data_IF_169435080111
#
_entry.id   IF_169435080111
#
_cell.length_a   1.000
_cell.length_b   1.000
_cell.length_c   1.000
_cell.angle_alpha   90.00
_cell.angle_beta   90.00
_cell.angle_gamma   90.00
#
_symmetry.space_group_name_H-M   'P 1'
#
loop_
_entity.id
_entity.type
_entity.pdbx_description
1 polymer ?
#
# COMPACT_ATOMS: atom_id res chain seq x y z
N UNK A 1 15.96 37.34 3.06
CA UNK A 1 14.85 36.56 3.28
C UNK A 1 15.28 35.56 2.98
N UNK A 2 15.75 34.52 4.58
CA UNK A 2 16.03 33.31 3.98
C UNK A 2 15.23 32.54 2.94
N UNK A 3 16.43 31.52 2.11
CA UNK A 3 15.92 30.90 1.38
C UNK A 3 15.18 29.53 1.99
N UNK A 4 13.84 29.56 2.41
CA UNK A 4 13.06 28.19 2.76
C UNK A 4 13.89 27.00 2.33
N UNK A 5 14.81 26.41 3.26
CA UNK A 5 15.70 25.40 2.86
C UNK A 5 13.97 24.11 2.20
N UNK A 6 13.29 23.89 1.47
CA UNK A 6 12.84 23.47 0.85
C UNK A 6 13.08 21.16 1.38
N UNK A 7 12.65 21.21 2.84
CA UNK A 7 13.03 19.47 3.35
C UNK A 7 12.64 18.48 2.26
N UNK A 8 13.33 18.55 1.62
CA UNK A 8 12.39 17.13 0.48
C UNK A 8 12.13 16.02 1.59
N UNK A 9 10.76 15.87 1.22
CA UNK A 9 10.14 14.94 2.36
C UNK A 9 10.84 13.78 1.85
N UNK A 10 10.72 12.66 2.62
CA UNK A 10 11.11 11.08 2.51
C UNK A 10 9.56 10.40 2.25
N UNK A 11 9.51 9.77 0.87
CA UNK A 11 8.36 8.99 0.84
C UNK A 11 8.71 7.54 1.68
N UNK A 12 7.62 6.70 2.31
CA UNK A 12 7.47 5.52 2.56
C UNK A 12 6.10 5.00 2.22
N UNK A 13 6.56 3.87 0.82
CA UNK A 13 5.61 3.04 0.51
C UNK A 13 5.17 1.97 1.33
N UNK A 14 4.03 1.59 1.90
CA UNK A 14 4.29 0.83 2.58
C UNK A 14 2.98 -0.17 2.34
N UNK A 15 3.64 -0.83 1.45
CA UNK A 15 2.80 -2.48 0.75
C UNK A 15 2.61 -3.77 1.58
N UNK A 16 1.23 -4.19 1.95
CA UNK A 16 0.76 -5.41 2.40
C UNK A 16 1.66 -6.25 1.84
N UNK A 17 1.65 -6.54 0.51
CA UNK A 17 2.42 -7.47 -0.13
C UNK A 17 3.50 -6.77 -1.28
N UNK A 18 3.95 -7.76 -1.68
CA UNK A 18 5.66 -7.17 -2.62
C UNK A 18 4.91 -6.44 -3.96
N UNK A 19 3.75 -6.61 -4.42
CA UNK A 19 3.30 -6.14 -5.80
C UNK A 19 2.43 -4.74 -5.76
N UNK A 20 1.90 -4.63 -4.30
CA UNK A 20 0.41 -3.58 -3.90
C UNK A 20 1.51 -2.03 -4.78
N UNK A 21 2.66 -2.05 -3.73
CA UNK A 21 2.92 -0.48 -4.01
C UNK A 21 3.10 -0.34 -5.38
N UNK A 22 4.04 -1.10 -6.83
CA UNK A 22 3.67 -0.99 -8.17
C UNK A 22 2.41 -1.01 -8.66
N UNK A 23 1.25 -1.35 -8.25
CA UNK A 23 0.25 -1.48 -8.54
C UNK A 23 -0.90 -0.26 -8.22
N UNK A 24 0.04 0.69 -6.83
CA UNK A 24 -1.13 1.96 -6.21
C UNK A 24 -0.70 2.92 -6.34
N UNK A 25 1.04 2.97 -6.56
CA UNK A 25 1.96 4.21 -6.21
C UNK A 25 2.53 4.44 -6.98
N UNK A 26 2.61 4.08 -8.17
CA UNK A 26 3.87 4.09 -9.40
C UNK A 26 4.27 5.69 -9.35
N UNK A 27 3.25 6.62 -9.45
CA UNK A 27 3.40 7.66 -9.65
C UNK A 27 4.39 8.60 -8.93
N UNK A 28 4.41 8.11 -7.20
CA UNK A 28 5.42 8.25 -6.35
C UNK A 28 6.40 7.76 -6.72
N UNK A 29 6.71 6.81 -6.82
CA UNK A 29 7.93 5.34 -7.52
C UNK A 29 8.75 6.34 -8.45
N UNK A 30 7.94 7.20 -9.71
CA UNK A 30 8.64 7.61 -10.98
C UNK A 30 9.23 9.01 -10.46
N UNK A 31 8.78 10.04 -9.35
CA UNK A 31 9.47 11.23 -9.35
C UNK A 31 9.70 11.88 -8.49
N UNK A 32 10.64 10.88 -7.47
CA UNK A 32 10.99 11.31 -6.25
C UNK A 32 12.73 11.18 -6.54
N UNK A 33 13.40 11.55 -5.02
CA UNK A 33 14.62 11.01 -4.55
C UNK A 33 14.05 9.71 -4.02
N UNK A 34 15.04 8.99 -4.09
CA UNK A 34 14.51 6.73 -3.10
C UNK A 34 13.84 7.64 -1.92
N UNK A 35 12.47 6.50 -2.94
CA UNK A 35 11.27 5.92 -1.60
C UNK A 35 12.05 4.94 -1.15
N UNK A 36 11.37 4.91 0.52
CA UNK A 36 11.43 3.49 0.74
C UNK A 36 10.15 2.48 0.49
N UNK A 37 10.62 1.48 -0.64
CA UNK A 37 9.52 0.66 -0.20
C UNK A 37 9.61 -0.66 1.06
N UNK A 38 8.29 -0.78 1.73
CA UNK A 38 8.70 -1.49 2.86
C UNK A 38 7.13 -2.75 2.46
N UNK A 39 7.74 -3.86 2.04
CA UNK A 39 6.53 -4.85 2.04
C UNK A 39 6.26 -5.52 3.57
N UNK A 40 5.07 -5.41 3.98
CA UNK A 40 4.46 -5.66 5.42
C UNK A 40 4.78 -7.88 5.23
N UNK A 41 4.36 -8.21 4.22
CA UNK A 41 3.97 -9.82 4.26
C UNK A 41 5.11 -10.26 3.36
N UNK A 42 6.47 -9.85 4.05
CA UNK A 42 7.43 -10.23 2.76
C UNK A 42 8.25 -11.75 3.37
N UNK A 43 7.87 -12.84 4.42
CA UNK A 43 7.96 -12.98 5.28
C UNK A 43 7.92 -14.62 5.09
N UNK A 44 8.68 -15.72 4.93
CA UNK A 44 8.85 -16.85 4.53
C UNK A 44 8.06 -17.55 5.65
N UNK A 45 6.97 -18.71 5.40
CA UNK A 45 6.22 -19.35 6.05
C UNK A 45 7.21 -20.36 6.88
N UNK A 46 6.85 -20.97 8.05
CA UNK A 46 8.19 -21.33 8.62
C UNK A 46 7.77 -23.50 8.47
N UNK A 47 6.16 -23.43 7.66
CA UNK A 47 6.21 -24.69 7.01
C UNK A 47 6.43 -25.34 5.25
N UNK A 48 6.34 -26.32 5.56
CA UNK A 48 6.96 -26.85 3.84
C UNK A 48 4.82 -26.02 3.53
N UNK A 49 3.65 -25.87 3.97
CA UNK A 49 2.42 -25.91 3.13
C UNK A 49 3.01 -25.10 2.32
N UNK A 50 1.82 -25.19 1.19
CA UNK A 50 1.34 -24.64 0.25
C UNK A 50 0.00 -24.03 -0.08
N UNK A 51 -0.24 -23.00 -0.74
CA UNK A 51 -1.53 -22.63 -0.32
C UNK A 51 -1.79 -22.54 -2.29
N UNK A 52 -3.11 -22.40 -2.61
CA UNK A 52 -3.81 -22.73 -3.75
C UNK A 52 -3.04 -20.98 -4.75
N UNK A 53 -3.35 -20.09 -4.01
CA UNK A 53 -2.45 -18.91 -4.68
C UNK A 53 -1.20 -19.06 -5.10
N UNK A 54 -0.24 -19.54 -4.02
CA UNK A 54 1.37 -19.87 -4.40
C UNK A 54 1.26 -20.88 -5.81
N UNK A 55 0.55 -21.93 -5.66
CA UNK A 55 0.29 -23.19 -7.18
C UNK A 55 -0.07 -22.20 -8.33
N UNK A 56 -0.73 -21.42 -8.04
CA UNK A 56 -1.68 -20.87 -9.25
C UNK A 56 -0.65 -19.91 -9.65
N UNK A 57 0.36 -18.88 -9.05
CA UNK A 57 1.78 -18.57 -9.11
C UNK A 57 2.60 -19.17 -9.56
N UNK A 58 2.73 -20.86 -9.81
CA UNK A 58 3.80 -21.60 -10.35
C UNK A 58 4.70 -22.40 -8.95
N UNK A 59 4.17 -21.62 -7.77
CA UNK A 59 5.90 -22.16 -6.92
C UNK A 59 4.79 -23.52 -6.13
N UNK A 60 6.03 -24.11 -5.78
CA UNK A 60 6.00 -25.59 -5.22
C UNK A 60 5.48 -25.66 -3.44
N UNK A 61 5.93 -24.59 -2.99
CA UNK A 61 5.90 -24.12 -1.30
C UNK A 61 5.82 -22.65 -1.41
N UNK A 62 5.48 -22.49 -0.07
CA UNK A 62 5.42 -21.08 0.82
C UNK A 62 6.56 -20.35 1.31
N UNK A 63 7.67 -21.18 1.46
CA UNK A 63 9.02 -20.71 1.35
C UNK A 63 9.59 -20.54 -0.03
N UNK A 64 8.92 -21.31 -1.13
CA UNK A 64 9.38 -20.60 -2.31
C UNK A 64 8.61 -19.76 -3.17
N UNK A 65 7.76 -19.52 -2.76
CA UNK A 65 6.99 -18.57 -3.21
C UNK A 65 7.32 -17.23 -2.33
N UNK A 66 7.44 -17.18 -1.38
CA UNK A 66 7.96 -15.70 -0.21
C UNK A 66 9.31 -15.55 -0.90
N UNK A 67 10.55 -16.12 -1.36
CA UNK A 67 11.89 -16.16 -2.02
C UNK A 67 11.53 -15.53 -3.28
N UNK A 68 10.83 -16.25 -3.93
CA UNK A 68 10.71 -15.26 -5.63
C UNK A 68 10.17 -14.47 -5.56
N UNK A 69 9.14 -14.06 -5.04
CA UNK A 69 8.39 -12.42 -4.94
C UNK A 69 9.26 -11.77 -4.27
N UNK A 70 10.39 -11.97 -3.28
CA UNK A 70 10.82 -11.20 -2.74
C UNK A 70 12.44 -10.48 -3.70
N UNK A 71 12.10 -11.81 -4.78
CA UNK A 71 13.62 -11.86 -5.50
C UNK A 71 12.40 -10.91 -6.73
N UNK A 72 11.02 -10.78 -7.19
CA UNK A 72 10.77 -10.04 -8.24
C UNK A 72 10.58 -8.43 -7.31
N UNK A 73 10.05 -8.54 -6.38
CA UNK A 73 10.06 -6.87 -5.78
C UNK A 73 11.30 -6.08 -5.82
N UNK A 74 12.47 -6.40 -5.14
CA UNK A 74 14.05 -6.12 -5.51
C UNK A 74 14.25 -5.69 -6.84
N UNK A 75 13.70 -6.91 -7.89
CA UNK A 75 13.81 -6.14 -8.96
C UNK A 75 13.53 -5.07 -9.79
N UNK A 76 11.49 -4.96 -9.40
CA UNK A 76 11.35 -3.90 -9.68
C UNK A 76 11.25 -2.88 -9.04
N UNK A 77 11.92 -2.45 -7.80
CA UNK A 77 12.36 -1.42 -6.93
C UNK A 77 13.42 -0.75 -7.86
N UNK A 78 14.64 -1.70 -8.49
CA UNK A 78 15.83 -1.60 -8.99
C UNK A 78 15.23 -0.62 -9.90
N UNK A 79 14.50 -1.08 -10.62
CA UNK A 79 13.91 0.04 -11.82
C UNK A 79 13.30 1.40 -11.67
N UNK A 80 12.92 1.58 -10.56
CA UNK A 80 12.24 2.76 -9.88
C UNK A 80 13.79 3.06 -9.25
N UNK A 81 14.62 2.80 -8.92
CA UNK A 81 15.78 3.32 -8.14
C UNK A 81 15.69 3.81 -6.66
N UNK A 82 15.08 2.69 -6.02
CA UNK A 82 14.57 2.80 -4.78
C UNK A 82 15.08 1.52 -3.80
N UNK A 83 14.95 1.66 -2.61
CA UNK A 83 15.21 0.67 -1.59
C UNK A 83 13.82 0.21 -1.19
N UNK A 84 13.88 -1.36 -1.10
CA UNK A 84 12.78 -2.01 -0.54
C UNK A 84 13.54 -2.68 0.53
N UNK A 85 12.77 -2.30 1.50
CA UNK A 85 12.57 -3.35 2.45
C UNK A 85 11.61 -4.85 3.22
N UNK A 86 12.16 -5.93 3.81
CA UNK A 86 10.69 -6.86 3.78
C UNK A 86 10.73 -6.92 5.14
N UNK A 87 9.23 -6.91 5.57
CA UNK A 87 9.37 -7.19 6.85
C UNK A 87 8.87 -9.48 7.28
N UNK A 88 9.55 -9.59 8.18
CA UNK A 88 9.92 -11.13 8.42
C UNK A 88 8.25 -11.72 8.87
N UNK A 89 7.23 -11.35 8.19
CA UNK A 89 5.58 -11.46 8.53
C UNK A 89 4.89 -12.18 7.18
N UNK A 90 4.89 -13.74 7.48
CA UNK A 90 4.43 -14.64 6.68
C UNK A 90 2.83 -13.85 5.82
N UNK A 91 2.16 -14.04 4.74
CA UNK A 91 1.46 -14.31 4.21
C UNK A 91 0.39 -14.52 4.82
N UNK A 92 -1.27 -13.74 4.83
CA UNK A 92 -2.45 -14.76 5.63
C UNK A 92 -2.71 -15.82 5.65
N UNK A 93 -2.42 -16.84 4.45
CA UNK A 93 -2.70 -18.00 4.56
C UNK A 93 -1.90 -19.39 5.56
N UNK A 94 -0.46 -18.09 5.61
CA UNK A 94 -0.10 -18.74 6.95
C UNK A 94 0.39 -18.49 8.10
N UNK A 95 -0.39 -17.42 8.32
CA UNK A 95 -0.74 -17.35 9.67
C UNK A 95 -2.42 -17.40 10.22
N UNK A 96 -2.57 -16.75 11.58
CA UNK A 96 -4.04 -17.18 12.08
C UNK A 96 -4.39 -16.20 12.49
N UNK A 97 -4.03 -14.78 12.55
CA UNK A 97 -3.80 -13.08 12.61
C UNK A 97 -3.10 -12.31 12.49
N UNK A 98 -3.27 -11.14 11.94
CA UNK A 98 -2.21 -9.81 11.51
C UNK A 98 -1.18 -9.84 12.86
N UNK A 99 -0.56 -9.81 12.61
CA UNK A 99 0.84 -9.68 14.29
C UNK A 99 1.01 -8.02 14.09
N UNK A 100 0.19 -6.98 14.32
CA UNK A 100 -0.35 -5.27 14.34
C UNK A 100 1.25 -4.95 14.97
N UNK A 101 1.01 -5.62 16.21
CA UNK A 101 1.67 -4.89 17.70
C UNK A 101 3.15 -5.00 17.04
N UNK A 102 3.69 -5.86 15.95
CA UNK A 102 5.07 -6.34 15.39
C UNK A 102 4.80 -5.46 14.59
N UNK A 103 4.01 -4.97 13.16
CA UNK A 103 4.50 -4.48 12.01
C UNK A 103 4.13 -2.79 12.84
N UNK A 104 3.59 -2.37 13.82
CA UNK A 104 3.73 -1.03 14.30
C UNK A 104 5.06 -0.61 14.90
N UNK A 105 5.40 -1.68 15.58
CA UNK A 105 6.78 -1.66 16.46
C UNK A 105 7.88 -1.63 14.85
N UNK A 106 7.62 -1.85 13.78
CA UNK A 106 8.62 -1.88 13.17
C UNK A 106 8.64 -0.18 12.01
N UNK A 107 7.76 -0.19 12.04
CA UNK A 107 7.14 1.56 11.20
C UNK A 107 7.49 2.60 12.42
N UNK A 108 7.10 2.52 13.78
CA UNK A 108 7.21 3.53 14.23
C UNK A 108 8.74 4.20 14.22
N UNK A 109 9.76 3.78 14.04
CA UNK A 109 11.41 4.01 13.98
C UNK A 109 11.58 4.86 12.77
N UNK A 110 10.68 5.05 11.57
CA UNK A 110 10.80 5.32 10.55
C UNK A 110 10.21 6.36 10.11
N UNK A 111 8.98 6.74 11.39
CA UNK A 111 7.64 7.68 11.37
C UNK A 111 8.34 9.24 11.67
N UNK A 112 8.41 10.00 10.82
CA UNK A 112 8.79 11.64 11.66
C UNK A 112 8.07 12.48 10.46
N UNK A 113 8.21 13.69 11.12
CA UNK A 113 7.30 15.27 10.54
C UNK A 113 7.82 15.44 9.34
N UNK A 114 8.82 15.08 9.17
CA UNK A 114 9.28 15.64 7.35
C UNK A 114 9.52 13.72 6.36
N UNK A 115 8.04 12.99 7.06
CA UNK A 115 8.05 11.59 6.32
C UNK A 115 6.57 12.07 5.37
N UNK A 116 6.37 11.01 4.48
CA UNK A 116 5.24 11.13 3.61
C UNK A 116 5.07 9.69 3.64
N UNK A 117 3.97 8.69 4.14
CA UNK A 117 3.74 7.54 4.32
C UNK A 117 2.39 7.35 3.51
N UNK A 118 2.78 6.24 2.78
CA UNK A 118 1.49 5.96 1.66
C UNK A 118 1.28 4.32 2.43
N UNK A 119 0.07 4.21 2.55
CA UNK A 119 -0.49 3.15 3.10
C UNK A 119 -1.82 2.66 2.47
N UNK A 120 -2.44 0.87 2.35
CA UNK A 120 -3.50 0.72 1.76
C UNK A 120 -4.56 1.30 2.74
N UNK A 121 -5.97 1.65 1.80
CA UNK A 121 -7.36 2.09 2.72
C UNK A 121 -7.93 0.59 3.10
N UNK A 122 -7.65 -0.37 2.38
CA UNK A 122 -8.35 -1.91 2.98
C UNK A 122 -9.56 -2.11 1.96
N UNK A 123 -9.39 -1.45 0.82
CA UNK A 123 -10.38 -2.06 -0.22
C UNK A 123 -10.29 -3.45 -0.55
N UNK A 124 -11.49 -3.94 -0.57
CA UNK A 124 -11.63 -4.98 -0.68
C UNK A 124 -11.52 -6.04 0.40
N UNK A 125 -11.57 -5.52 1.43
CA UNK A 125 -10.67 -6.04 2.96
C UNK A 125 -10.46 -7.26 3.03
N UNK A 126 -9.30 -7.15 2.72
CA UNK A 126 -8.13 -8.01 2.68
C UNK A 126 -7.41 -8.06 4.63
N UNK A 127 -7.00 -8.89 5.10
CA UNK A 127 -6.91 -9.12 6.36
C UNK A 127 -5.77 -8.27 6.34
N UNK A 128 -4.69 -8.75 5.49
CA UNK A 128 -3.35 -7.66 5.14
C UNK A 128 -3.12 -6.34 4.99
N UNK A 129 -4.35 -6.14 4.25
CA UNK A 129 -4.59 -4.30 3.78
C UNK A 129 -4.88 -3.85 4.89
N UNK A 130 -6.09 -4.66 5.17
CA UNK A 130 -6.87 -3.66 6.56
C UNK A 130 -5.81 -3.78 7.88
N UNK A 131 -5.14 -5.06 8.37
CA UNK A 131 -4.08 -4.97 9.04
C UNK A 131 -2.53 -3.91 9.14
N UNK A 132 -2.60 -3.68 7.71
CA UNK A 132 -1.16 -2.83 7.39
C UNK A 132 -1.46 -1.07 8.12
N UNK A 133 -2.78 -0.95 7.22
CA UNK A 133 -3.66 0.12 7.29
C UNK A 133 -3.65 0.96 8.84
N UNK A 134 -4.19 -0.19 9.68
CA UNK A 134 -4.72 -0.39 11.04
C UNK A 134 -3.03 -0.16 11.93
N UNK A 135 -1.97 -0.75 11.68
CA UNK A 135 -0.72 -0.69 12.24
C UNK A 135 -0.35 0.35 11.76
N UNK A 136 0.49 1.22 10.40
CA UNK A 136 0.56 2.21 10.00
C UNK A 136 -0.46 3.24 11.06
N UNK A 137 -1.27 3.52 10.81
CA UNK A 137 -2.13 3.98 11.94
C UNK A 137 -1.88 4.32 13.07
N UNK A 138 -1.41 3.50 13.72
CA UNK A 138 -1.18 3.12 15.34
C UNK A 138 0.48 3.86 15.10
N UNK A 139 1.28 3.24 14.65
CA UNK A 139 2.93 3.89 14.08
C UNK A 139 2.65 5.27 14.06
N UNK A 140 2.08 6.22 13.32
CA UNK A 140 1.93 7.65 13.06
C UNK A 140 1.43 8.50 14.32
N UNK A 141 0.52 7.90 15.43
CA UNK A 141 0.20 8.52 15.98
C UNK A 141 1.25 9.86 17.04
N UNK A 142 1.15 10.42 16.76
CA UNK A 142 1.97 11.92 17.33
C UNK A 142 3.25 11.87 16.68
N UNK A 143 3.91 11.13 15.95
CA UNK A 143 5.06 11.63 14.81
C UNK A 143 5.14 13.00 13.95
N UNK A 144 3.74 12.93 13.70
CA UNK A 144 3.41 14.21 13.07
C UNK A 144 3.42 13.81 11.09
N UNK A 145 3.96 12.70 11.15
CA UNK A 145 4.32 12.04 9.53
C UNK A 145 2.77 12.68 8.54
N UNK A 146 3.11 13.15 7.48
CA UNK A 146 1.94 12.94 6.82
C UNK A 146 1.48 11.48 6.10
N UNK A 147 0.39 11.43 6.30
CA UNK A 147 -0.52 10.13 5.62
C UNK A 147 -1.08 10.35 4.68
N UNK A 148 -0.79 9.37 3.40
CA UNK A 148 -1.46 8.93 2.21
C UNK A 148 -2.21 7.92 2.28
N UNK A 149 -3.53 7.52 2.20
CA UNK A 149 -4.07 6.30 1.70
C UNK A 149 -4.44 6.12 0.48
N UNK A 150 -4.09 4.99 -0.36
CA UNK A 150 -3.94 4.31 -1.72
C UNK A 150 -5.22 3.60 -1.99
N UNK A 151 -5.90 4.01 -2.94
CA UNK A 151 -6.53 2.44 -3.63
C UNK A 151 -6.13 1.60 -3.81
N UNK A 152 -6.21 0.39 -3.39
CA UNK A 152 -5.79 -1.01 -3.30
C UNK A 152 -6.23 -1.55 -4.62
N UNK A 153 -5.25 -1.50 -5.12
CA UNK A 153 -5.28 -2.42 -7.07
C UNK A 153 -4.54 -3.38 -6.51
N UNK A 154 -5.00 -4.89 -6.94
CA UNK A 154 -6.13 -4.82 -7.66
C UNK A 154 -7.36 -5.08 -7.46
N UNK A 155 -7.70 -5.06 -5.89
CA UNK A 155 -9.20 -5.05 -5.08
C UNK A 155 -10.02 -4.09 -5.61
N UNK A 156 -9.42 -2.81 -5.75
CA UNK A 156 -10.22 -1.18 -6.12
C UNK A 156 -11.15 -1.95 -7.42
N UNK A 157 -10.46 -2.62 -8.54
CA UNK A 157 -10.77 -3.19 -10.31
C UNK A 157 -11.90 -4.05 -9.42
N UNK A 158 -11.65 -5.07 -8.77
CA UNK A 158 -12.70 -6.20 -8.54
C UNK A 158 -14.07 -5.19 -7.73
N UNK A 159 -13.94 -4.30 -7.36
CA UNK A 159 -14.57 -3.64 -7.21
C UNK A 159 -15.73 -2.85 -8.13
N UNK A 160 -15.63 -2.68 -9.20
CA UNK A 160 -16.31 -2.16 -9.95
C UNK A 160 -15.46 -0.73 -10.91
N UNK A 161 -14.26 -1.10 -10.63
CA UNK A 161 -13.60 0.10 -11.18
C UNK A 161 -13.03 -0.66 -12.87
N UNK A 162 -13.75 -0.24 -13.72
CA UNK A 162 -13.53 -1.18 -15.02
C UNK A 162 -12.82 -0.22 -16.06
N UNK A 163 -12.45 -0.60 -17.27
CA UNK A 163 -12.18 0.35 -18.65
C UNK A 163 -13.30 1.25 -18.93
N UNK A 164 -14.50 1.26 -18.46
CA UNK A 164 -15.36 1.83 -18.90
C UNK A 164 -15.51 3.18 -18.36
N UNK A 165 -15.36 3.06 -17.03
CA UNK A 165 -14.85 4.33 -16.06
C UNK A 165 -13.72 4.65 -15.90
N UNK A 166 -13.01 5.18 -16.81
CA UNK A 166 -12.04 5.39 -16.68
C UNK A 166 -11.70 6.93 -16.26
N UNK A 167 -12.06 8.08 -15.92
CA UNK A 167 -12.49 8.86 -15.66
C UNK A 167 -12.90 8.98 -14.00
N UNK A 168 -13.35 8.25 -13.48
CA UNK A 168 -14.04 8.32 -12.62
C UNK A 168 -13.98 7.06 -11.38
N UNK A 169 -13.46 7.12 -10.43
CA UNK A 169 -13.58 5.90 -9.80
C UNK A 169 -14.73 5.70 -8.92
N UNK A 170 -15.33 4.53 -8.55
CA UNK A 170 -16.48 4.45 -8.06
C UNK A 170 -16.36 4.28 -6.46
N UNK A 171 -15.91 5.73 -5.98
CA UNK A 171 -15.61 5.90 -4.88
C UNK A 171 -17.18 5.69 -3.62
N UNK A 172 -18.48 4.81 -3.94
CA UNK A 172 -19.50 4.66 -3.85
C UNK A 172 -19.19 3.35 -3.64
N UNK A 173 -18.90 2.75 -4.45
CA UNK A 173 -18.50 1.15 -3.81
C UNK A 173 -17.61 1.02 -2.49
N UNK A 174 -16.37 2.26 -2.80
CA UNK A 174 -15.69 1.76 -1.74
C UNK A 174 -15.77 2.39 -0.34
N UNK A 175 -16.93 3.22 -0.67
CA UNK A 175 -17.68 4.22 1.02
C UNK A 175 -17.77 2.93 2.29
N UNK A 176 -17.83 1.60 2.28
CA UNK A 176 -17.72 1.08 3.48
C UNK A 176 -16.51 1.28 4.29
N UNK A 177 -14.99 0.89 3.22
CA UNK A 177 -13.77 0.72 3.62
C UNK A 177 -13.10 2.66 3.64
N UNK A 178 -14.00 3.22 3.30
CA UNK A 178 -13.06 5.25 3.44
C UNK A 178 -14.29 5.43 4.56
N UNK A 179 -15.21 4.64 4.99
CA UNK A 179 -15.88 5.32 5.96
C UNK A 179 -15.31 4.15 7.92
N UNK A 180 -14.96 3.43 7.44
CA UNK A 180 -14.42 2.62 7.95
C UNK A 180 -12.93 3.50 8.69
N UNK A 181 -11.93 4.10 7.61
CA UNK A 181 -10.92 5.12 7.77
C UNK A 181 -11.26 6.21 8.46
N UNK A 182 -12.82 6.67 8.28
CA UNK A 182 -12.75 7.77 8.57
C UNK A 182 -13.41 7.93 10.27
N UNK A 183 -13.34 7.30 10.53
CA UNK A 183 -13.23 6.62 11.94
C UNK A 183 -12.11 6.62 12.54
N UNK A 184 -11.30 6.70 12.35
CA UNK A 184 -9.68 6.41 12.81
C UNK A 184 -8.87 7.81 12.33
N UNK A 185 -9.29 8.22 11.47
CA UNK A 185 -8.46 9.99 11.12
C UNK A 185 -9.67 10.46 10.46
N UNK A 186 -8.92 11.85 10.30
CA UNK A 186 -9.65 12.67 9.19
C UNK A 186 -8.92 12.65 8.10
N UNK A 187 -10.59 12.27 6.62
CA UNK A 187 -9.78 12.00 5.11
C UNK A 187 -10.47 13.10 4.86
N UNK A 188 -9.01 13.59 4.10
CA UNK A 188 -9.26 14.70 2.90
C UNK A 188 -9.90 14.22 1.67
N UNK A 189 -10.85 14.97 0.62
CA UNK A 189 -11.14 15.04 -0.61
C UNK A 189 -9.90 13.93 -1.50
N UNK A 190 -10.40 12.99 -2.29
CA UNK A 190 -9.24 12.13 -2.96
C UNK A 190 -8.82 12.78 -4.27
N UNK A 191 -7.40 12.47 -4.27
CA UNK A 191 -6.85 12.99 -5.27
C UNK A 191 -6.93 11.85 -6.41
N UNK A 192 -6.86 12.27 -7.32
CA UNK A 192 -7.06 11.42 -8.50
C UNK A 192 -5.41 11.89 -9.60
N UNK A 193 -4.39 10.95 -9.28
CA UNK A 193 -3.48 11.53 -10.67
C UNK A 193 -3.93 10.24 -12.16
N UNK A 194 -3.75 10.80 -13.19
CA UNK A 194 -3.36 10.33 -14.23
C UNK A 194 -2.22 9.70 -14.61
N UNK A 195 -1.83 9.05 -14.85
CA UNK A 195 -0.20 8.94 -15.55
C UNK A 195 0.32 9.09 -16.46
N UNK A 196 1.07 9.94 -16.61
CA UNK A 196 1.45 9.87 -17.77
C UNK A 196 2.26 8.95 -18.55
N UNK A 197 2.61 9.07 -19.98
CA UNK A 197 3.49 7.54 -20.55
C UNK A 197 4.57 7.59 -19.93
N UNK A 198 5.41 7.89 -19.79
CA UNK A 198 6.20 7.96 -19.23
C UNK A 198 5.97 6.73 -17.48
N UNK A 199 5.64 7.48 -17.08
CA UNK A 199 4.93 6.94 -15.43
C UNK A 199 4.27 5.92 -15.27
N UNK A 200 3.37 5.30 -17.02
CA UNK A 200 3.04 4.14 -17.15
C UNK A 200 3.89 3.36 -17.88
N UNK A 201 4.68 3.78 -18.52
CA UNK A 201 5.93 2.67 -18.77
C UNK A 201 6.87 1.89 -17.71
N UNK A 202 6.82 2.69 -17.39
CA UNK A 202 8.02 2.23 -15.27
C UNK A 202 6.80 1.24 -14.79
N UNK A 203 5.86 1.73 -14.65
CA UNK A 203 4.35 0.95 -13.76
C UNK A 203 4.44 -0.45 -14.12
N UNK A 204 4.57 -0.45 -15.82
CA UNK A 204 4.00 -1.64 -16.54
C UNK A 204 5.52 -2.51 -16.47
N UNK A 205 6.31 -1.97 -16.52
CA UNK A 205 8.01 -2.70 -16.63
C UNK A 205 8.05 -2.97 -14.94
N UNK A 206 7.57 -2.45 -14.04
CA UNK A 206 7.64 -2.94 -12.51
C UNK A 206 6.69 -3.95 -12.64
N UNK A 207 5.88 -3.97 -12.72
CA UNK A 207 4.52 -4.83 -12.34
C UNK A 207 4.91 -6.18 -13.27
N UNK A 208 5.61 -5.94 -14.39
CA UNK A 208 6.44 -7.44 -15.51
C UNK A 208 7.27 -8.07 -14.41
N UNK A 209 8.31 -7.15 -13.51
CA UNK A 209 9.10 -7.86 -12.55
C UNK A 209 8.68 -9.15 -11.94
N UNK A 210 7.48 -8.46 -11.24
CA UNK A 210 6.02 -9.23 -10.18
C UNK A 210 5.57 -10.55 -11.33
N UNK A 211 6.04 -11.34 -12.37
CA UNK A 211 5.86 -12.05 -13.22
C UNK A 211 4.88 -12.97 -12.76
N UNK A 212 5.41 -13.87 -11.64
CA UNK A 212 4.23 -14.81 -10.59
C UNK A 212 3.11 -14.30 -10.22
N UNK A 213 3.06 -13.23 -9.68
CA UNK A 213 1.70 -12.39 -9.43
C UNK A 213 0.76 -12.25 -10.59
N UNK A 214 1.77 -11.69 -11.75
CA UNK A 214 0.42 -11.87 -12.75
C UNK A 214 0.09 -12.85 -13.68
N UNK A 215 0.55 -13.50 -13.48
CA UNK A 215 -0.08 -15.43 -13.71
C UNK A 215 -1.70 -15.34 -13.10
N UNK A 216 -1.46 -14.95 -11.70
CA UNK A 216 -2.88 -15.09 -10.78
C UNK A 216 -3.73 -14.07 -10.95
N UNK A 217 -3.59 -12.53 -11.19
CA UNK A 217 -4.07 -11.25 -11.15
C UNK A 217 -4.75 -11.43 -12.75
N UNK A 218 -4.36 -12.07 -13.80
CA UNK A 218 -4.80 -12.03 -14.91
C UNK A 218 -5.88 -12.93 -14.76
N UNK A 219 -5.61 -13.90 -14.27
CA UNK A 219 -7.67 -14.90 -14.04
C UNK A 219 -8.29 -14.02 -13.87
N UNK A 220 -8.87 -12.89 -12.68
CA UNK A 220 -9.18 -12.31 -11.97
C UNK A 220 -9.74 -11.04 -12.96
N UNK A 221 -8.81 -10.83 -13.02
CA UNK A 221 -8.79 -9.31 -13.88
C UNK A 221 -7.75 -9.10 -15.29
N UNK A 222 -8.44 -9.50 -16.30
CA UNK A 222 -7.89 -10.59 -17.41
C UNK A 222 -7.46 -8.96 -18.40
N UNK A 223 -7.96 -7.88 -17.97
CA UNK A 223 -7.66 -6.94 -18.86
C UNK A 223 -6.67 -5.10 -17.82
N UNK A 224 -6.61 -5.83 -16.92
CA UNK A 224 -5.94 -4.46 -15.93
C UNK A 224 -4.65 -4.22 -16.20
N UNK A 225 -3.41 -5.23 -17.27
CA UNK A 225 -2.39 -4.01 -17.73
C UNK A 225 -2.86 -3.54 -19.05
N UNK A 226 -4.03 -3.45 -19.65
CA UNK A 226 -4.50 -2.24 -20.36
C UNK A 226 -3.89 -1.06 -20.80
N UNK A 227 -2.98 -0.61 -21.46
CA UNK A 227 -2.88 0.51 -21.44
C UNK A 227 -3.77 1.78 -20.89
N UNK A 228 -4.72 1.85 -21.45
CA UNK A 228 -6.08 2.36 -21.30
C UNK A 228 -7.12 1.90 -20.19
N UNK A 229 -6.93 2.35 -19.06
CA UNK A 229 -7.60 1.79 -18.24
C UNK A 229 -7.30 2.09 -16.91
N UNK A 230 -8.41 1.09 -15.80
CA UNK A 230 -8.32 2.25 -14.17
C UNK A 230 -6.56 1.93 -13.79
N UNK A 231 -5.61 0.73 -14.19
CA UNK A 231 -4.27 0.85 -14.21
C UNK A 231 -3.36 2.46 -14.17
N UNK A 232 -4.00 3.16 -15.21
CA UNK A 232 -3.00 4.78 -15.50
C UNK A 232 -3.76 5.34 -14.21
N UNK A 233 -4.54 5.32 -13.61
CA UNK A 233 -5.13 5.76 -12.18
C UNK A 233 -4.49 5.71 -11.47
N UNK A 234 -4.09 6.45 -10.46
CA UNK A 234 -4.02 6.38 -8.91
C UNK A 234 -5.17 7.07 -7.81
N UNK A 235 -5.36 6.90 -7.24
CA UNK A 235 -6.69 7.35 -6.23
C UNK A 235 -5.67 7.40 -4.96
N UNK A 236 -5.77 8.76 -4.33
CA UNK A 236 -5.10 8.54 -2.87
C UNK A 236 -5.97 9.41 -1.95
N UNK A 237 -6.05 9.39 -0.63
CA UNK A 237 -6.54 10.31 0.13
C UNK A 237 -5.38 10.78 1.20
N UNK A 238 -5.15 12.10 1.28
CA UNK A 238 -4.41 12.78 2.46
C UNK A 238 -5.36 12.34 3.37
N UNK A 239 -4.89 12.62 5.10
CA UNK A 239 -5.33 11.97 6.17
C UNK A 239 -4.51 12.56 7.43
N UNK A 240 -5.64 13.49 8.15
CA UNK A 240 -4.87 13.42 9.42
C UNK A 240 -5.26 12.64 10.46
N UNK A 241 -4.36 12.20 11.33
CA UNK A 241 -4.51 11.63 12.74
C UNK A 241 -5.23 12.35 13.66
N UNK A 242 -6.43 12.04 13.88
CA UNK A 242 -7.49 12.64 15.46
C UNK A 242 -6.94 13.27 16.15
N UNK A 243 -7.01 14.38 16.56
CA UNK A 243 -5.81 15.00 17.60
C UNK A 243 -7.17 14.22 19.42
N UNK A 244 -6.31 14.26 20.11
CA UNK A 244 -7.08 13.50 20.98
C UNK A 244 -8.06 14.17 21.36
N UNK A 245 -9.19 13.56 21.94
CA UNK A 245 -10.27 14.39 22.36
C UNK A 245 -10.03 14.96 23.67
N UNK A 246 -9.79 16.61 23.74
CA UNK A 246 -9.44 16.55 25.18
C UNK A 246 -10.71 16.80 25.43
N UNK A 247 -11.14 15.65 27.07
CA UNK A 247 -12.00 15.30 27.66
C UNK A 247 -11.70 16.66 28.61
N UNK A 248 -13.25 17.13 28.63
CA UNK A 248 -13.53 18.44 29.40
C UNK A 248 -13.03 18.23 30.92
N UNK A 249 -12.03 18.36 31.89
CA UNK A 249 -11.46 18.23 32.86
C UNK A 249 -12.99 18.75 34.03
N UNK A 250 -13.86 17.55 34.10
CA UNK A 250 -14.92 18.25 35.07
C UNK A 250 -14.57 18.43 36.68
N UNK A 251 -14.28 19.48 36.50
CA UNK A 251 -13.53 20.49 37.61
C UNK A 251 -14.70 20.11 39.27
N UNK A 252 -13.75 19.37 39.93
CA UNK A 252 -13.89 18.79 41.13
C UNK A 252 -14.01 20.30 42.09
N UNK A 253 -15.61 20.65 41.91
CA UNK A 253 -15.67 21.42 42.66
C UNK A 253 -16.05 20.94 44.07
N UNK A 254 -15.26 21.38 45.04
CA UNK A 254 -14.95 21.24 46.41
C UNK A 254 -16.45 22.16 46.91
#
# INVERSE_FOLDING_TARGET
MPEQDHLTMTDIVVSPHFDDGALSVASTLSKGPSALLLTVCGGAPTGAGDDEWDRLCGFESGPAAASGRAAEDRAAAALAGHDVVHLPIPDAPYRTAFPTAAVTAALAPLLRPDVRVWAPVGIGSHPDHVGTRDAVLTAAAGTGCQLLFYADCPYAFGSGWDAADRDRPPADRWEPQLAALAHLVDVDCPRITRLDDSTMRLKIAMLRCHASQLAGLSVDHPHFMAWEGPLRQEVFWPASVLAPSLEPTLGSSA
#
